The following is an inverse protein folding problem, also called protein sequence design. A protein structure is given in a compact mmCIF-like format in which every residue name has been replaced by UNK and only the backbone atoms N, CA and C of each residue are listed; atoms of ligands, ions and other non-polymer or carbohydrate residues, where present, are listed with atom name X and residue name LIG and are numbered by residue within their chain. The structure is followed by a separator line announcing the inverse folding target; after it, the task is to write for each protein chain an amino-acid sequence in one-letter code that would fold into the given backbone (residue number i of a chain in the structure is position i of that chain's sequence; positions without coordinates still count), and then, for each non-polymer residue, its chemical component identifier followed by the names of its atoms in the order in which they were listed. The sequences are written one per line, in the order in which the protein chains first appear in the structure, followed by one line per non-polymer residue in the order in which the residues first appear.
data_IF_155524789063
#
_entry.id   IF_155524789063
#
_cell.length_a   1.000
_cell.length_b   1.000
_cell.length_c   1.000
_cell.angle_alpha   90.00
_cell.angle_beta   90.00
_cell.angle_gamma   90.00
#
_symmetry.space_group_name_H-M   'P 1'
#
loop_
_entity.id
_entity.type
_entity.pdbx_description
1 polymer ?
#
# COMPACT_ATOMS: atom_id res chain seq x y z
N UNK A 1 -6.15 32.56 15.30
CA UNK A 1 -6.17 33.90 15.06
C UNK A 1 -6.19 33.01 13.44
N UNK A 2 -6.72 34.47 12.65
CA UNK A 2 -7.11 33.85 11.21
C UNK A 2 -6.33 34.87 10.29
N UNK A 3 -5.69 34.38 9.30
CA UNK A 3 -5.10 35.26 8.31
C UNK A 3 -6.05 34.93 6.16
N UNK A 4 -5.67 35.74 6.00
CA UNK A 4 -6.38 35.91 4.95
C UNK A 4 -5.47 36.58 3.45
N UNK A 5 -5.03 35.17 2.46
CA UNK A 5 -4.23 35.79 1.67
C UNK A 5 -4.93 35.51 -0.07
N UNK A 6 -4.34 36.28 -0.80
CA UNK A 6 -5.16 36.71 -2.11
C UNK A 6 -4.71 35.27 -2.59
N UNK A 7 -5.78 34.87 -3.98
CA UNK A 7 -5.99 33.44 -4.55
C UNK A 7 -5.07 33.57 -5.82
N UNK A 8 -3.68 33.92 -5.38
CA UNK A 8 -2.99 34.33 -6.65
C UNK A 8 -1.85 33.22 -6.72
N UNK A 9 -1.76 32.17 -6.29
CA UNK A 9 -0.86 31.12 -6.16
C UNK A 9 -1.21 29.78 -6.40
N UNK A 10 -0.41 28.55 -7.06
CA UNK A 10 -0.92 27.57 -7.24
C UNK A 10 -0.28 26.26 -7.18
N UNK A 11 0.47 26.97 -5.92
CA UNK A 11 1.22 25.63 -4.93
C UNK A 11 0.82 25.74 -3.51
N UNK A 12 0.89 24.90 -2.44
CA UNK A 12 0.86 25.35 -0.92
C UNK A 12 2.18 24.19 -0.25
N UNK A 13 3.04 25.03 0.31
CA UNK A 13 3.73 24.32 1.26
C UNK A 13 3.57 24.58 2.41
N UNK A 14 3.32 23.36 3.60
CA UNK A 14 3.40 23.72 5.10
C UNK A 14 4.12 22.71 5.76
N UNK A 15 4.78 23.32 6.85
CA UNK A 15 6.40 22.99 7.69
C UNK A 15 5.72 22.72 8.94
N UNK A 16 5.65 22.55 10.02
CA UNK A 16 5.76 22.36 11.31
C UNK A 16 7.21 22.12 11.72
N UNK A 17 7.66 22.80 13.14
CA UNK A 17 8.38 23.13 13.52
C UNK A 17 8.30 22.82 14.98
N UNK A 18 8.94 22.45 16.30
CA UNK A 18 9.16 22.77 17.31
C UNK A 18 8.39 21.26 18.15
N UNK A 19 8.29 21.23 19.89
CA UNK A 19 7.76 20.67 20.16
C UNK A 19 6.08 20.71 20.78
N UNK A 20 5.34 19.53 20.14
CA UNK A 20 3.95 19.59 19.98
C UNK A 20 3.20 18.54 19.33
N UNK A 21 2.17 18.65 18.58
CA UNK A 21 1.32 18.55 17.75
C UNK A 21 0.27 19.17 17.11
N UNK A 22 0.19 19.13 15.95
CA UNK A 22 -0.32 19.79 14.82
C UNK A 22 -1.43 18.77 14.32
N UNK A 23 -2.87 19.42 14.35
CA UNK A 23 -3.97 18.84 13.40
C UNK A 23 -3.27 19.79 12.57
N UNK A 24 -3.17 19.29 11.06
CA UNK A 24 -3.51 19.75 10.24
C UNK A 24 -4.85 19.93 9.01
N UNK A 25 -5.32 20.53 8.48
CA UNK A 25 -6.60 20.20 8.05
C UNK A 25 -6.52 21.33 6.60
N UNK A 26 -6.39 20.42 5.47
CA UNK A 26 -6.67 21.78 4.08
C UNK A 26 -7.51 21.23 3.34
N UNK A 27 -8.21 21.83 2.94
CA UNK A 27 -9.95 21.64 2.51
C UNK A 27 -10.50 23.00 1.88
N UNK A 28 -11.60 22.81 0.80
CA UNK A 28 -11.78 23.66 0.12
C UNK A 28 -12.87 24.86 0.64
N UNK A 29 -12.14 25.90 0.54
CA UNK A 29 -12.99 27.26 1.14
C UNK A 29 -14.26 27.56 0.43
N UNK A 30 -15.01 28.48 1.12
CA UNK A 30 -16.31 28.89 0.48
C UNK A 30 -16.34 30.13 -0.19
N UNK A 31 -14.82 30.53 -0.54
CA UNK A 31 -14.85 32.23 -1.01
C UNK A 31 -13.59 31.88 -1.86
N UNK A 32 -13.98 32.06 -3.05
CA UNK A 32 -13.00 31.59 -4.73
C UNK A 32 -12.00 32.51 -4.74
N UNK A 33 -11.56 33.80 -3.81
CA UNK A 33 -10.67 35.02 -3.80
C UNK A 33 -9.88 35.02 -3.14
N UNK A 34 -10.35 33.73 -1.69
CA UNK A 34 -8.81 34.36 -0.94
C UNK A 34 -8.64 33.07 0.11
N UNK A 35 -7.50 32.91 0.27
CA UNK A 35 -7.47 31.38 1.24
C UNK A 35 -7.30 31.99 2.08
N UNK A 36 -7.40 31.25 3.53
CA UNK A 36 -7.60 31.28 4.70
C UNK A 36 -7.27 30.35 5.74
N UNK A 37 -6.47 30.88 7.50
CA UNK A 37 -5.35 29.95 7.85
C UNK A 37 -6.01 30.47 8.91
N UNK A 38 -6.59 29.07 9.85
CA UNK A 38 -7.24 29.63 11.01
C UNK A 38 -6.31 28.48 12.26
N UNK A 39 -6.18 29.25 13.20
CA UNK A 39 -5.29 28.30 14.16
C UNK A 39 -6.04 28.37 15.29
N UNK A 40 -5.91 27.31 15.67
CA UNK A 40 -7.31 26.87 17.34
C UNK A 40 -5.60 26.33 18.64
N UNK A 41 -6.58 26.32 19.29
CA UNK A 41 -5.88 26.02 20.15
C UNK A 41 -6.50 24.42 21.08
N UNK A 42 -6.03 23.70 20.91
CA UNK A 42 -6.82 22.05 20.86
C UNK A 42 -6.83 21.65 22.80
N UNK A 43 -5.68 21.92 23.05
CA UNK A 43 -5.65 21.25 24.95
C UNK A 43 -3.86 22.10 24.56
N UNK A 44 -3.92 22.20 25.91
CA UNK A 44 -2.85 22.58 26.63
C UNK A 44 -2.31 24.24 26.90
N UNK A 45 -1.11 24.32 27.35
CA UNK A 45 -0.96 25.43 27.84
C UNK A 45 -1.21 27.12 27.00
N UNK A 46 -1.93 27.60 27.25
CA UNK A 46 -2.22 29.36 26.34
C UNK A 46 -1.24 29.74 26.58
N UNK A 47 -0.15 29.97 27.24
CA UNK A 47 1.14 30.98 27.24
C UNK A 47 1.39 30.07 25.85
N UNK A 48 1.92 29.26 25.83
CA UNK A 48 2.38 28.51 24.81
C UNK A 48 1.58 28.41 23.29
N UNK A 49 0.34 28.59 23.07
CA UNK A 49 -0.17 28.97 22.39
C UNK A 49 -0.02 30.59 21.57
N UNK A 50 0.15 31.28 22.85
CA UNK A 50 0.12 32.49 22.17
C UNK A 50 1.94 32.92 21.63
N UNK A 51 2.61 32.13 22.20
CA UNK A 51 3.98 32.49 21.88
C UNK A 51 4.02 31.30 20.65
N UNK A 52 3.34 30.60 20.05
CA UNK A 52 3.53 30.00 18.59
C UNK A 52 3.11 31.00 17.74
N UNK A 53 4.29 30.79 16.80
CA UNK A 53 4.10 31.93 14.79
C UNK A 53 3.68 30.65 14.43
N UNK A 54 2.88 31.43 13.53
CA UNK A 54 2.42 30.62 12.23
C UNK A 54 2.42 31.55 11.19
N UNK A 55 3.44 31.78 10.36
CA UNK A 55 4.01 32.58 9.16
C UNK A 55 3.79 32.27 8.01
N UNK A 56 2.54 33.11 6.91
CA UNK A 56 2.25 32.77 5.76
C UNK A 56 2.79 33.60 4.92
N UNK A 57 3.66 33.20 3.27
CA UNK A 57 4.51 33.95 2.67
C UNK A 57 4.43 33.16 1.39
N UNK A 58 3.92 34.48 0.62
CA UNK A 58 3.70 34.12 -0.85
C UNK A 58 5.08 34.67 -1.22
N UNK A 59 5.39 33.58 -2.13
CA UNK A 59 6.53 33.61 -2.90
C UNK A 59 6.51 33.27 -4.18
N UNK A 60 6.46 34.10 -5.32
CA UNK A 60 6.50 33.08 -6.89
C UNK A 60 4.67 32.94 -6.85
N UNK A 61 4.77 31.80 -7.27
CA UNK A 61 3.60 31.19 -7.41
C UNK A 61 2.96 29.92 -5.79
N UNK A 62 3.94 29.77 -5.11
CA UNK A 62 3.89 29.17 -3.96
C UNK A 62 3.30 29.61 -2.65
N UNK A 63 2.37 29.40 -2.02
CA UNK A 63 2.01 29.72 -0.97
C UNK A 63 2.75 29.26 0.43
N UNK A 64 3.48 29.44 1.28
CA UNK A 64 4.72 28.53 2.07
C UNK A 64 3.87 29.36 3.75
N UNK A 65 3.65 28.25 4.53
CA UNK A 65 2.91 28.14 5.35
C UNK A 65 4.23 27.71 6.48
N UNK A 66 4.40 28.35 7.72
CA UNK A 66 5.68 27.84 8.53
C UNK A 66 5.08 28.12 10.29
N UNK A 67 4.79 26.88 10.81
CA UNK A 67 4.41 26.50 11.89
C UNK A 67 5.37 26.04 13.12
N UNK A 68 5.87 27.67 13.56
CA UNK A 68 6.60 26.98 15.24
C UNK A 68 6.28 27.18 16.24
N UNK A 69 5.67 26.02 16.63
CA UNK A 69 5.56 25.63 18.13
C UNK A 69 6.39 26.26 19.17
N UNK A 70 5.42 26.53 20.02
CA UNK A 70 6.28 27.14 20.98
C UNK A 70 7.30 25.76 22.16
N UNK A 71 8.54 26.33 22.18
CA UNK A 71 9.34 25.57 22.91
C UNK A 71 8.49 24.94 24.20
N UNK A 72 9.12 23.89 25.18
CA UNK A 72 8.18 23.09 25.88
C UNK A 72 9.35 23.75 27.20
N UNK A 73 8.68 24.47 28.09
CA UNK A 73 9.50 25.21 29.16
C UNK A 73 9.87 24.47 30.48
N UNK A 74 11.23 24.19 30.05
CA UNK A 74 11.83 23.41 31.54
C UNK A 74 11.98 23.95 32.95
N UNK A 75 10.94 23.08 33.67
CA UNK A 75 11.64 23.89 34.90
C UNK A 75 12.13 22.68 36.44
N UNK A 76 13.38 23.59 35.88
CA UNK A 76 14.72 22.63 36.72
C UNK A 76 15.27 22.14 35.67
N UNK A 77 16.20 20.74 36.53
CA UNK A 77 16.97 19.73 35.12
C UNK A 77 16.48 18.37 34.89
N UNK A 78 14.99 18.65 35.20
CA UNK A 78 14.23 17.72 34.49
C UNK A 78 13.39 18.26 33.66
N UNK A 79 13.52 18.17 32.15
CA UNK A 79 12.80 18.51 31.01
C UNK A 79 11.44 17.56 31.20
N UNK A 80 10.99 18.09 31.97
CA UNK A 80 9.21 17.09 32.30
C UNK A 80 7.99 17.90 31.59
N UNK A 81 8.16 17.52 30.34
CA UNK A 81 6.82 17.80 29.59
C UNK A 81 5.51 16.76 30.05
N UNK A 82 4.91 17.72 31.21
CA UNK A 82 3.35 17.32 31.95
C UNK A 82 2.36 17.37 30.89
N UNK A 83 2.52 18.29 30.05
CA UNK A 83 1.08 18.60 29.08
C UNK A 83 2.29 19.29 27.83
N UNK A 84 1.54 18.36 27.17
CA UNK A 84 1.98 18.56 25.13
C UNK A 84 1.19 19.96 24.88
N UNK A 85 1.46 21.17 23.99
CA UNK A 85 0.46 21.71 23.22
C UNK A 85 -0.11 20.91 21.93
N UNK A 86 -0.99 21.16 21.88
CA UNK A 86 -1.81 20.39 20.45
C UNK A 86 -2.76 21.77 20.10
N UNK A 87 -2.71 22.27 18.86
CA UNK A 87 -3.21 22.74 18.15
C UNK A 87 -4.04 22.04 17.00
N UNK A 88 -5.25 22.93 15.96
CA UNK A 88 -5.62 22.65 15.09
C UNK A 88 -4.74 24.07 13.89
N UNK A 89 -4.55 23.97 12.54
CA UNK A 89 -4.37 24.53 11.44
C UNK A 89 -5.21 23.77 10.46
N UNK A 90 -6.55 24.96 10.27
CA UNK A 90 -7.24 24.74 9.42
C UNK A 90 -6.92 25.56 7.81
N UNK A 91 -6.73 25.46 7.09
CA UNK A 91 -6.24 25.96 5.71
C UNK A 91 -7.74 25.76 4.29
N UNK A 92 -8.01 26.93 4.17
CA UNK A 92 -9.28 26.60 3.35
C UNK A 92 -8.59 27.38 1.95
N UNK A 93 -8.61 26.71 1.02
CA UNK A 93 -8.09 26.97 -0.30
C UNK A 93 -9.10 27.62 -0.81
N UNK A 94 -8.92 28.66 -1.81
CA UNK A 94 -10.36 29.27 -2.82
C UNK A 94 -10.24 28.47 -4.07
N UNK A 95 -9.42 27.56 -5.01
CA UNK A 95 -9.81 26.54 -5.88
C UNK A 95 -9.11 25.29 -6.04
N UNK A 96 -8.91 24.14 -6.38
CA UNK A 96 -7.53 23.62 -6.91
C UNK A 96 -6.79 24.12 -6.99
N UNK A 97 -5.61 23.74 -6.60
CA UNK A 97 -4.38 23.81 -7.11
C UNK A 97 -2.73 23.00 -7.26
N UNK A 98 -2.38 23.25 -7.89
CA UNK A 98 -1.53 21.98 -8.78
C UNK A 98 -0.75 21.06 -7.60
N UNK A 99 -0.40 22.24 -6.83
CA UNK A 99 1.02 21.21 -5.60
C UNK A 99 0.66 21.27 -4.55
N UNK A 100 0.69 20.31 -3.63
CA UNK A 100 0.81 20.51 -1.81
C UNK A 100 1.46 19.55 -2.07
N UNK A 101 2.58 20.63 -0.66
CA UNK A 101 3.77 19.87 0.02
C UNK A 101 3.78 19.83 1.62
N UNK A 102 3.88 19.03 2.21
CA UNK A 102 3.48 19.09 3.73
C UNK A 102 4.55 18.29 4.28
N UNK A 103 5.11 18.64 5.32
CA UNK A 103 6.23 18.21 5.96
C UNK A 103 6.15 18.68 7.27
N UNK A 104 5.31 17.85 8.33
CA UNK A 104 5.16 17.89 9.95
C UNK A 104 5.69 16.83 10.77
N UNK A 105 6.23 17.39 11.70
CA UNK A 105 7.16 16.56 12.61
C UNK A 105 5.72 15.52 13.45
N UNK A 106 4.97 15.98 14.32
CA UNK A 106 4.12 15.45 14.98
C UNK A 106 2.61 15.99 15.15
N UNK A 107 1.52 14.62 14.40
CA UNK A 107 0.69 15.44 14.01
C UNK A 107 -0.13 14.61 13.08
N UNK A 108 -2.02 15.33 13.05
CA UNK A 108 -2.24 15.00 11.81
C UNK A 108 -2.26 15.39 10.59
N UNK A 109 -2.61 14.64 9.63
CA UNK A 109 -2.97 15.73 8.12
C UNK A 109 -4.34 15.42 7.69
N UNK A 110 -4.90 16.35 7.15
CA UNK A 110 -6.54 15.36 6.90
C UNK A 110 -6.46 16.74 5.27
N UNK A 111 -6.97 15.90 4.09
CA UNK A 111 -6.78 16.51 3.27
C UNK A 111 -9.08 15.93 2.42
N UNK A 112 -9.84 17.38 2.78
CA UNK A 112 -11.07 17.34 2.59
C UNK A 112 -11.41 18.19 1.57
N UNK A 113 -12.58 17.91 0.64
CA UNK A 113 -13.07 18.26 -0.81
C UNK A 113 -12.53 19.17 -1.10
N UNK A 114 -11.00 19.30 -1.71
CA UNK A 114 -9.87 19.80 -2.49
C UNK A 114 -9.08 18.77 -2.74
N UNK A 115 -8.87 19.40 -4.82
CA UNK A 115 -7.66 18.30 -5.25
C UNK A 115 -6.39 19.36 -5.63
N UNK A 116 -5.59 18.21 -5.86
CA UNK A 116 -4.58 18.90 -6.47
C UNK A 116 -3.79 17.93 -7.44
N UNK A 117 -3.52 18.86 -8.58
CA UNK A 117 -3.83 18.69 -10.36
C UNK A 117 -2.25 17.69 -10.97
N UNK A 118 -0.96 18.28 -10.23
CA UNK A 118 -0.07 17.90 -10.37
C UNK A 118 0.86 17.07 -9.57
N UNK A 119 0.90 17.40 -8.49
CA UNK A 119 2.05 16.98 -7.23
C UNK A 119 1.76 16.91 -5.80
N UNK A 120 1.93 15.77 -4.93
CA UNK A 120 1.39 15.65 -3.63
C UNK A 120 2.26 15.12 -3.11
N UNK A 121 3.23 16.02 -1.90
CA UNK A 121 4.31 15.20 -1.24
C UNK A 121 3.68 15.47 0.62
N UNK A 122 3.51 14.89 1.16
CA UNK A 122 2.92 14.48 2.23
C UNK A 122 4.20 13.82 3.07
N UNK A 123 4.67 14.39 3.96
CA UNK A 123 5.72 13.91 5.30
C UNK A 123 4.87 13.89 6.35
N UNK A 124 5.31 12.88 7.20
CA UNK A 124 4.80 13.20 8.65
C UNK A 124 6.15 12.30 9.81
N UNK A 125 6.83 12.56 10.32
CA UNK A 125 7.22 11.54 11.50
C UNK A 125 6.50 10.80 11.95
N UNK A 126 5.34 11.58 13.11
CA UNK A 126 4.36 10.55 13.83
C UNK A 126 3.22 11.26 13.65
N UNK A 127 2.43 10.87 13.75
CA UNK A 127 0.84 10.60 13.10
C UNK A 127 0.30 10.53 11.97
N UNK A 128 -1.05 10.74 11.90
CA UNK A 128 -1.53 9.63 10.79
C UNK A 128 -2.42 10.73 9.49
N UNK A 129 -1.86 10.57 8.10
CA UNK A 129 -2.09 11.27 7.10
C UNK A 129 -3.43 10.46 6.21
N UNK A 130 -4.83 11.45 6.67
CA UNK A 130 -5.96 10.80 6.14
C UNK A 130 -6.39 12.15 4.73
N UNK A 131 -6.60 11.03 3.21
CA UNK A 131 -6.84 11.94 2.14
C UNK A 131 -8.61 11.41 2.29
N UNK A 132 -9.58 12.34 2.58
CA UNK A 132 -11.10 11.70 2.66
C UNK A 132 -11.41 11.85 1.40
N UNK A 133 -11.14 12.44 0.85
CA UNK A 133 -11.80 12.76 -0.56
C UNK A 133 -10.95 12.02 -1.71
N UNK A 134 -11.63 11.81 -3.36
CA UNK A 134 -10.83 11.58 -4.14
C UNK A 134 -9.95 12.75 -5.02
N UNK A 135 -8.65 11.69 -4.40
CA UNK A 135 -7.48 12.66 -5.55
C UNK A 135 -7.61 12.70 -6.86
N UNK A 136 -7.20 13.41 -7.81
CA UNK A 136 -7.08 13.61 -9.28
C UNK A 136 -5.37 13.95 -9.58
N UNK A 137 -4.58 13.79 -9.43
CA UNK A 137 -3.56 14.55 -9.77
C UNK A 137 -2.32 13.66 -10.50
N UNK A 138 -0.99 14.33 -10.83
CA UNK A 138 0.00 12.99 -11.89
C UNK A 138 0.62 12.03 -10.90
N UNK A 139 1.18 12.71 -9.77
CA UNK A 139 1.57 12.16 -9.08
C UNK A 139 1.70 12.39 -7.06
N UNK A 140 1.28 11.16 -6.18
CA UNK A 140 1.20 11.10 -5.17
C UNK A 140 2.01 10.43 -4.37
N UNK A 141 2.97 10.99 -3.44
CA UNK A 141 3.77 10.22 -2.76
C UNK A 141 3.28 10.60 -1.21
N UNK A 142 3.51 10.02 -0.46
CA UNK A 142 2.98 10.13 1.07
C UNK A 142 3.94 9.33 1.79
N UNK A 143 4.25 9.65 2.83
CA UNK A 143 5.17 8.74 3.51
C UNK A 143 5.33 9.56 5.48
N UNK A 144 5.18 8.22 6.15
CA UNK A 144 4.98 8.42 7.66
C UNK A 144 6.16 7.83 8.27
N UNK A 145 7.06 8.10 8.98
CA UNK A 145 7.37 7.16 10.11
C UNK A 145 6.93 6.74 11.01
N UNK A 146 6.01 7.37 11.75
CA UNK A 146 5.05 6.47 12.88
C UNK A 146 3.67 6.89 12.53
N UNK A 147 2.41 6.12 11.90
CA UNK A 147 1.29 6.59 11.90
C UNK A 147 0.38 5.39 10.60
N UNK A 148 -0.61 6.14 10.72
CA UNK A 148 -1.63 5.35 9.47
C UNK A 148 -1.79 6.00 8.44
N UNK A 149 -1.21 5.81 7.26
CA UNK A 149 -1.91 6.13 5.68
C UNK A 149 -3.19 5.80 5.54
N UNK A 150 -4.43 6.88 5.50
CA UNK A 150 -5.51 6.09 4.81
C UNK A 150 -6.02 7.35 2.70
N UNK A 151 -5.91 6.71 2.17
CA UNK A 151 -6.54 7.17 1.17
C UNK A 151 -7.49 6.65 0.45
N UNK A 152 -8.91 7.22 0.58
CA UNK A 152 -10.25 6.71 0.27
C UNK A 152 -10.28 6.71 -1.37
N UNK A 153 -10.13 7.35 -2.37
CA UNK A 153 -9.68 6.70 -3.72
C UNK A 153 -8.88 8.09 -4.01
N UNK A 154 -7.76 7.60 -5.47
CA UNK A 154 -7.12 8.27 -6.16
C UNK A 154 -6.41 7.57 -7.51
N UNK A 155 -6.73 8.71 -8.40
CA UNK A 155 -6.41 8.53 -9.63
C UNK A 155 -4.95 8.89 -9.68
N UNK A 156 -3.84 8.43 -10.30
CA UNK A 156 -2.86 9.31 -10.01
C UNK A 156 -2.14 9.18 -11.35
N UNK A 157 -1.71 9.59 -12.00
CA UNK A 157 -1.94 9.64 -13.98
C UNK A 157 -0.26 9.00 -14.43
N UNK A 158 0.46 9.36 -13.31
CA UNK A 158 2.35 8.46 -13.63
C UNK A 158 2.20 7.83 -12.12
N UNK A 159 2.07 7.79 -10.72
CA UNK A 159 2.85 7.54 -9.96
C UNK A 159 2.22 7.58 -8.69
N UNK A 160 2.06 6.44 -7.80
CA UNK A 160 1.39 6.45 -6.32
C UNK A 160 2.02 5.82 -5.52
N UNK A 161 2.61 6.48 -4.77
CA UNK A 161 3.87 5.98 -3.52
C UNK A 161 2.91 5.70 -1.86
N UNK A 162 3.08 5.06 -1.04
CA UNK A 162 2.46 5.24 0.22
C UNK A 162 3.34 4.31 1.16
N UNK A 163 4.24 4.97 1.91
CA UNK A 163 5.22 5.03 3.08
C UNK A 163 4.93 4.78 4.08
N UNK A 164 4.98 3.74 5.05
CA UNK A 164 5.00 4.04 6.27
C UNK A 164 6.73 3.17 7.23
N UNK A 165 7.27 3.25 7.96
CA UNK A 165 8.21 2.66 8.68
C UNK A 165 7.41 2.15 10.00
N UNK A 166 6.35 2.54 10.56
CA UNK A 166 5.35 1.58 12.01
C UNK A 166 3.92 2.41 11.48
N UNK A 167 3.11 1.64 10.53
CA UNK A 167 1.70 1.87 10.78
C UNK A 167 0.71 1.02 9.65
N UNK A 168 -0.30 1.41 9.22
CA UNK A 168 -1.06 0.70 8.36
C UNK A 168 -1.28 1.59 7.44
N UNK A 169 -0.75 0.87 6.24
CA UNK A 169 -1.48 1.50 4.95
C UNK A 169 -3.24 1.22 4.43
N UNK A 170 -3.98 1.95 4.06
CA UNK A 170 -5.21 1.35 3.36
C UNK A 170 -5.77 2.37 2.39
N UNK A 171 -6.11 1.52 1.26
CA UNK A 171 -6.79 2.63 0.09
C UNK A 171 -7.96 1.72 -0.37
N UNK A 172 -9.01 2.18 -0.79
CA UNK A 172 -9.94 1.69 -1.38
C UNK A 172 -10.48 1.82 -2.91
N UNK A 173 -9.58 2.77 -3.43
CA UNK A 173 -10.07 3.06 -4.90
C UNK A 173 -8.55 3.49 -5.47
N UNK A 174 -7.73 2.80 -5.75
CA UNK A 174 -6.46 3.78 -6.21
C UNK A 174 -5.80 2.98 -8.20
N UNK A 175 -6.03 4.07 -8.89
CA UNK A 175 -5.62 3.80 -10.21
C UNK A 175 -4.44 4.38 -10.55
N UNK A 176 -3.31 3.94 -10.91
CA UNK A 176 -1.93 4.66 -11.36
C UNK A 176 -1.79 4.03 -11.97
N UNK A 177 -0.83 4.60 -13.02
CA UNK A 177 0.20 3.87 -13.85
C UNK A 177 1.41 3.26 -13.47
N UNK A 178 2.17 3.38 -12.00
CA UNK A 178 3.11 2.44 -11.49
C UNK A 178 2.42 2.90 -9.61
N UNK A 179 2.58 1.59 -8.99
CA UNK A 179 2.10 1.52 -7.53
C UNK A 179 2.91 0.88 -6.64
N UNK A 180 3.29 1.74 -5.67
CA UNK A 180 4.22 1.18 -4.38
C UNK A 180 3.80 1.50 -3.03
N UNK A 181 3.79 0.53 -2.53
CA UNK A 181 2.74 0.49 -1.20
C UNK A 181 3.95 -0.52 -0.37
N UNK A 182 4.34 0.29 0.72
CA UNK A 182 5.83 0.06 1.60
C UNK A 182 5.38 0.35 3.06
N UNK A 183 5.27 -0.53 4.12
CA UNK A 183 4.90 -1.04 5.16
C UNK A 183 5.87 -1.70 6.18
N UNK A 184 7.11 -0.86 6.89
CA UNK A 184 8.18 -1.83 7.30
C UNK A 184 7.53 -2.78 8.48
N UNK A 185 6.82 -2.37 9.55
CA UNK A 185 5.97 -2.44 10.62
C UNK A 185 4.70 -2.21 10.53
N UNK A 186 3.62 -3.24 10.04
CA UNK A 186 2.61 -2.98 9.88
C UNK A 186 1.63 -3.32 8.81
N UNK A 187 0.37 -3.35 8.78
CA UNK A 187 -0.75 -3.61 7.54
C UNK A 187 -0.29 -2.61 6.51
N UNK A 188 -0.58 -3.50 4.98
CA UNK A 188 -1.30 -3.05 3.48
C UNK A 188 -2.41 -3.76 3.33
N UNK A 189 -3.49 -2.88 3.16
CA UNK A 189 -4.77 -3.04 2.69
C UNK A 189 -5.48 -2.12 1.81
N UNK A 190 -5.52 -3.08 0.51
CA UNK A 190 -6.16 -1.80 -0.20
C UNK A 190 -7.34 -3.17 -1.27
N UNK A 191 -8.01 -2.15 -1.37
CA UNK A 191 -9.25 -3.21 -2.05
C UNK A 191 -9.04 -1.74 -3.55
N UNK A 192 -10.02 -2.50 -4.60
CA UNK A 192 -10.01 -1.99 -6.20
C UNK A 192 -8.76 -1.00 -6.66
N UNK A 193 -7.27 -2.11 -6.81
CA UNK A 193 -6.11 -1.68 -7.39
C UNK A 193 -6.23 -1.88 -9.29
N UNK A 194 -6.35 -0.77 -10.00
CA UNK A 194 -6.04 -0.87 -10.97
C UNK A 194 -4.38 0.10 -11.11
N UNK A 195 -3.45 -0.78 -12.00
CA UNK A 195 -1.94 -0.47 -12.55
C UNK A 195 -2.15 -1.07 -13.76
N UNK A 196 -1.53 0.63 -14.65
CA UNK A 196 -1.25 -0.07 -16.05
C UNK A 196 -0.14 -0.47 -16.10
N UNK A 197 0.96 -0.83 -14.99
CA UNK A 197 2.51 -1.38 -14.82
C UNK A 197 2.62 -2.39 -13.88
N UNK A 198 3.08 -2.12 -13.28
CA UNK A 198 3.50 -2.57 -12.16
C UNK A 198 3.24 -1.99 -10.26
N UNK A 199 2.56 -3.04 -9.69
CA UNK A 199 2.40 -2.61 -8.56
C UNK A 199 3.32 -3.41 -7.25
N UNK A 200 3.76 -2.45 -7.23
CA UNK A 200 5.02 -3.18 -5.87
C UNK A 200 4.49 -2.84 -4.40
N UNK A 201 3.65 -4.11 -3.69
CA UNK A 201 3.33 -4.03 -1.84
C UNK A 201 4.68 -5.00 -1.25
N UNK A 202 5.72 -4.02 -0.27
CA UNK A 202 6.59 -4.55 0.57
C UNK A 202 6.18 -4.33 1.93
N UNK A 203 6.30 -5.21 2.68
CA UNK A 203 6.11 -5.12 4.39
C UNK A 203 7.68 -6.24 4.78
N UNK A 204 8.08 -5.56 5.47
CA UNK A 204 9.00 -6.32 6.69
C UNK A 204 8.51 -7.34 7.68
N UNK A 205 7.70 -6.89 8.17
CA UNK A 205 6.47 -6.97 9.23
C UNK A 205 5.45 -7.09 9.49
N UNK A 206 4.35 -7.56 9.08
CA UNK A 206 3.15 -7.69 9.07
C UNK A 206 2.49 -8.05 7.75
N UNK A 207 1.12 -7.86 7.17
CA UNK A 207 0.21 -8.22 6.06
C UNK A 207 0.04 -7.18 5.30
N UNK A 208 0.04 -7.99 3.68
CA UNK A 208 -0.51 -7.44 2.30
C UNK A 208 -1.89 -7.44 2.19
N UNK A 209 -2.66 -7.27 1.98
CA UNK A 209 -3.99 -7.79 1.57
C UNK A 209 -4.52 -6.64 0.77
N UNK A 210 -4.98 -7.33 -0.41
CA UNK A 210 -5.33 -7.00 -1.57
C UNK A 210 -6.41 -7.85 -2.46
N UNK A 211 -7.32 -6.51 -2.63
CA UNK A 211 -8.90 -6.76 -3.07
C UNK A 211 -8.77 -6.32 -4.38
N UNK A 212 -9.70 -7.08 -5.07
CA UNK A 212 -10.02 -6.89 -6.37
C UNK A 212 -8.49 -5.76 -7.77
N UNK A 213 -7.14 -6.93 -7.42
CA UNK A 213 -6.64 -6.01 -8.52
C UNK A 213 -6.43 -6.67 -10.12
N UNK A 214 -5.86 -4.84 -10.91
CA UNK A 214 -5.96 -5.23 -11.89
C UNK A 214 -4.66 -4.60 -12.53
N UNK A 215 -3.64 -5.46 -12.70
CA UNK A 215 -2.04 -4.97 -13.01
C UNK A 215 -1.59 -5.41 -14.41
N UNK A 216 -0.61 -5.37 -14.87
CA UNK A 216 0.33 -5.99 -15.85
C UNK A 216 1.51 -6.76 -15.03
N UNK A 217 2.18 -6.45 -13.80
CA UNK A 217 2.58 -6.83 -13.03
C UNK A 217 2.42 -7.07 -11.64
N UNK A 218 2.53 -7.86 -10.46
CA UNK A 218 2.12 -7.51 -9.21
C UNK A 218 3.27 -8.59 -8.67
N UNK A 219 4.17 -7.31 -7.54
CA UNK A 219 5.56 -7.68 -6.67
C UNK A 219 4.90 -7.76 -5.20
N UNK A 220 4.32 -8.91 -4.37
CA UNK A 220 4.55 -8.46 -3.14
C UNK A 220 5.28 -9.57 -2.08
N UNK A 221 6.16 -8.53 -1.37
CA UNK A 221 6.99 -9.35 -0.05
C UNK A 221 6.52 -9.12 1.38
N UNK A 222 6.81 -10.08 1.59
CA UNK A 222 6.59 -9.82 3.59
C UNK A 222 8.26 -10.71 4.16
N UNK A 223 8.39 -10.35 5.07
CA UNK A 223 9.71 -10.81 5.84
C UNK A 223 8.95 -11.75 6.48
N UNK A 224 7.76 -11.38 7.34
CA UNK A 224 7.50 -11.76 8.42
C UNK A 224 5.53 -11.50 8.40
N UNK A 225 5.02 -12.64 8.02
CA UNK A 225 3.73 -12.30 7.56
C UNK A 225 2.86 -12.82 6.62
N UNK A 226 1.91 -12.64 5.88
CA UNK A 226 0.72 -13.08 5.56
C UNK A 226 0.54 -11.81 4.27
N UNK A 227 0.64 -12.70 2.86
CA UNK A 227 -0.06 -12.21 1.90
C UNK A 227 -1.03 -12.41 1.14
N UNK A 228 -2.07 -12.04 0.96
CA UNK A 228 -3.51 -12.53 0.92
C UNK A 228 -4.06 -11.35 -0.42
N UNK A 229 -4.04 -12.10 -1.72
CA UNK A 229 -5.06 -11.82 -2.72
C UNK A 229 -5.66 -12.49 -3.40
N UNK A 230 -7.47 -11.53 -2.60
CA UNK A 230 -8.46 -12.16 -3.23
C UNK A 230 -9.27 -12.08 -4.56
N UNK A 231 -8.37 -11.53 -5.55
CA UNK A 231 -8.84 -11.44 -7.05
C UNK A 231 -7.81 -10.62 -7.80
N UNK A 232 -6.91 -11.51 -8.54
CA UNK A 232 -6.16 -10.80 -8.93
C UNK A 232 -6.10 -10.82 -10.74
N UNK A 233 -6.56 -9.76 -11.65
CA UNK A 233 -6.58 -10.41 -12.86
C UNK A 233 -4.99 -9.45 -13.58
N UNK A 234 -4.32 -10.23 -13.90
CA UNK A 234 -2.89 -9.76 -14.90
C UNK A 234 -2.56 -10.00 -16.06
N UNK A 235 -1.67 -9.04 -16.59
CA UNK A 235 -1.49 -9.95 -17.94
C UNK A 235 0.19 -10.10 -18.29
N UNK A 236 1.45 -9.82 -17.05
CA UNK A 236 2.33 -10.67 -17.32
C UNK A 236 2.56 -11.49 -16.13
N UNK A 237 3.41 -10.90 -14.66
CA UNK A 237 3.97 -11.52 -13.81
C UNK A 237 3.53 -11.32 -12.69
N UNK A 238 3.49 -12.11 -11.79
CA UNK A 238 2.95 -12.16 -10.45
C UNK A 238 4.15 -13.18 -10.04
N UNK A 239 4.68 -12.02 -8.42
CA UNK A 239 6.07 -12.68 -7.72
C UNK A 239 5.39 -12.22 -6.45
N UNK A 240 4.94 -13.69 -5.17
CA UNK A 240 4.85 -13.35 -4.43
C UNK A 240 6.06 -13.95 -2.87
N UNK A 241 6.35 -13.27 -2.42
CA UNK A 241 7.31 -13.89 -1.26
C UNK A 241 7.12 -13.39 -0.19
N UNK A 242 7.09 -14.69 0.68
CA UNK A 242 7.58 -14.66 2.06
C UNK A 242 8.76 -15.10 2.79
N UNK A 243 9.41 -14.91 4.03
CA UNK A 243 10.26 -15.82 4.67
C UNK A 243 9.37 -16.38 5.73
N UNK A 244 8.48 -15.94 6.66
CA UNK A 244 8.02 -16.78 7.98
C UNK A 244 6.22 -16.31 7.43
N UNK A 245 5.79 -16.90 6.99
CA UNK A 245 3.96 -16.87 6.87
C UNK A 245 3.55 -17.21 5.65
N UNK A 246 2.25 -16.98 5.29
CA UNK A 246 0.93 -17.94 4.41
C UNK A 246 1.21 -16.85 3.30
N UNK A 247 1.35 -17.40 1.90
CA UNK A 247 0.39 -16.75 0.87
C UNK A 247 -0.93 -17.40 0.64
N UNK A 248 -1.81 -16.44 0.50
CA UNK A 248 -3.31 -16.73 -0.50
C UNK A 248 -3.24 -16.10 -1.11
N UNK A 249 -3.21 -16.70 -2.41
CA UNK A 249 -3.53 -16.03 -4.01
C UNK A 249 -4.79 -16.75 -5.16
N UNK A 250 -5.41 -15.80 -5.63
CA UNK A 250 -6.37 -16.08 -6.95
C UNK A 250 -5.64 -15.31 -8.12
N UNK A 251 -5.26 -15.91 -8.69
CA UNK A 251 -4.78 -15.12 -10.04
C UNK A 251 -5.85 -15.34 -11.10
N UNK A 252 -5.83 -14.55 -11.99
CA UNK A 252 -6.28 -14.64 -13.81
C UNK A 252 -5.80 -14.18 -14.92
N UNK A 253 -5.22 -14.63 -15.68
CA UNK A 253 -5.16 -14.29 -17.16
C UNK A 253 -3.59 -13.92 -16.94
N UNK A 254 -2.22 -14.35 -15.70
CA UNK A 254 -1.06 -14.01 -16.17
C UNK A 254 -0.10 -14.79 -16.88
N UNK A 255 1.13 -14.53 -17.39
CA UNK A 255 1.64 -15.16 -17.93
C UNK A 255 3.53 -16.20 -17.23
N UNK A 256 3.64 -15.20 -16.02
CA UNK A 256 4.42 -15.88 -15.26
C UNK A 256 4.12 -15.90 -13.81
N UNK A 257 4.09 -16.47 -12.66
CA UNK A 257 3.76 -16.62 -11.41
C UNK A 257 5.27 -17.40 -10.51
N UNK A 258 5.64 -16.81 -9.80
CA UNK A 258 6.67 -17.06 -8.81
C UNK A 258 6.10 -16.69 -7.32
N UNK A 259 5.87 -17.67 -6.61
CA UNK A 259 5.37 -17.89 -5.57
C UNK A 259 6.20 -18.83 -4.37
N UNK A 260 6.45 -17.99 -3.43
CA UNK A 260 7.75 -18.86 -2.51
C UNK A 260 7.44 -18.27 -0.97
N UNK A 261 7.68 -19.45 -0.25
CA UNK A 261 7.51 -19.31 1.22
C UNK A 261 8.90 -20.07 1.77
N UNK A 262 9.47 -19.16 3.32
CA UNK A 262 10.86 -20.05 3.84
C UNK A 262 9.57 -21.00 4.33
N UNK A 263 8.94 -20.55 5.60
CA UNK A 263 8.46 -21.29 6.76
C UNK A 263 6.69 -20.53 6.15
N UNK A 264 5.63 -21.78 5.90
CA UNK A 264 4.59 -21.15 6.22
C UNK A 264 3.40 -22.26 5.07
N UNK A 265 2.29 -21.71 4.35
CA UNK A 265 1.61 -22.06 3.44
C UNK A 265 1.66 -21.52 2.63
N UNK A 266 1.80 -22.07 1.41
CA UNK A 266 0.79 -21.35 -0.34
C UNK A 266 -0.12 -22.06 -0.26
N UNK A 267 -1.63 -21.22 -0.51
CA UNK A 267 -2.53 -21.65 -1.31
C UNK A 267 -3.05 -21.01 -2.19
N UNK A 268 -3.26 -21.58 -3.48
CA UNK A 268 -2.77 -20.52 -4.34
C UNK A 268 -4.22 -21.27 -5.50
N UNK A 269 -5.30 -20.19 -5.83
CA UNK A 269 -6.76 -20.43 -7.17
C UNK A 269 -5.73 -19.87 -8.52
N UNK A 270 -5.30 -20.88 -9.57
CA UNK A 270 -5.17 -20.23 -10.61
C UNK A 270 -5.93 -19.88 -11.68
N UNK A 271 -6.14 -19.17 -12.83
CA UNK A 271 -6.47 -19.36 -14.10
C UNK A 271 -5.86 -18.74 -14.86
N UNK A 272 -4.50 -19.55 -15.33
CA UNK A 272 -3.42 -18.91 -16.13
C UNK A 272 -3.75 -18.71 -17.98
N UNK A 273 -3.06 -17.81 -18.62
CA UNK A 273 -3.08 -17.45 -19.63
C UNK A 273 -2.46 -18.61 -20.49
N UNK A 274 -2.61 -18.41 -21.72
CA UNK A 274 -2.09 -19.50 -22.57
C UNK A 274 -0.24 -19.56 -22.87
N UNK A 275 0.18 -20.68 -22.20
CA UNK A 275 1.47 -21.13 -22.31
C UNK A 275 2.35 -20.63 -21.40
N UNK A 276 1.11 -20.41 -20.01
CA UNK A 276 1.77 -19.90 -18.81
C UNK A 276 3.03 -20.75 -18.09
N UNK A 277 4.03 -19.89 -16.95
CA UNK A 277 4.66 -20.79 -16.23
C UNK A 277 4.62 -20.37 -14.75
N UNK A 278 4.47 -21.19 -13.80
CA UNK A 278 4.09 -20.88 -12.64
C UNK A 278 5.05 -21.91 -11.55
N UNK A 279 5.55 -21.21 -10.57
CA UNK A 279 6.78 -21.66 -10.06
C UNK A 279 6.14 -21.50 -8.73
N UNK A 280 5.72 -22.12 -7.56
CA UNK A 280 5.56 -22.42 -6.27
C UNK A 280 6.16 -22.79 -5.60
N UNK A 281 7.01 -22.65 -4.05
CA UNK A 281 8.13 -23.29 -3.74
C UNK A 281 7.57 -23.19 -2.23
N UNK A 282 7.85 -24.40 -1.18
CA UNK A 282 8.24 -23.92 0.28
C UNK A 282 9.11 -24.46 0.54
N UNK A 283 9.75 -23.99 1.88
CA UNK A 283 10.89 -24.87 2.19
C UNK A 283 10.49 -25.40 3.26
N UNK A 284 9.79 -25.02 4.37
CA UNK A 284 9.14 -25.54 5.47
C UNK A 284 7.58 -25.77 5.75
N UNK A 285 6.59 -26.11 5.11
CA UNK A 285 5.34 -26.44 5.15
C UNK A 285 4.28 -26.72 3.77
N UNK A 286 3.07 -26.39 3.37
CA UNK A 286 2.29 -26.92 2.68
C UNK A 286 1.94 -25.98 1.35
N UNK A 287 1.65 -26.43 0.18
CA UNK A 287 1.29 -26.16 -1.07
C UNK A 287 -0.29 -26.71 -1.29
N UNK A 288 -0.95 -25.79 -1.50
CA UNK A 288 -2.13 -26.36 -1.89
C UNK A 288 -2.45 -25.22 -3.33
N UNK A 289 -2.03 -25.95 -4.61
CA UNK A 289 -2.71 -25.03 -5.59
C UNK A 289 -3.54 -26.03 -6.82
N UNK A 290 -4.63 -25.06 -6.94
CA UNK A 290 -5.66 -25.52 -7.71
C UNK A 290 -5.56 -24.51 -8.87
N UNK A 291 -5.72 -25.07 -9.92
CA UNK A 291 -5.58 -24.37 -11.37
C UNK A 291 -6.63 -24.68 -12.37
N UNK A 292 -7.07 -23.73 -13.19
CA UNK A 292 -8.15 -23.72 -13.84
C UNK A 292 -7.93 -23.22 -15.42
N UNK A 293 -8.70 -24.42 -16.12
CA UNK A 293 -8.55 -24.01 -18.05
C UNK A 293 -7.28 -23.92 -17.88
N UNK A 294 -6.67 -24.94 -17.68
CA UNK A 294 -4.39 -25.38 -17.85
C UNK A 294 -4.50 -25.18 -19.12
N UNK A 295 -3.12 -24.12 -19.36
CA UNK A 295 -2.84 -24.36 -20.71
C UNK A 295 -0.94 -24.23 -20.61
N UNK A 296 -0.67 -24.51 -20.02
CA UNK A 296 1.03 -24.03 -19.35
C UNK A 296 1.87 -25.00 -18.59
N UNK A 297 2.77 -24.51 -17.64
CA UNK A 297 3.58 -25.21 -16.81
C UNK A 297 3.53 -24.73 -15.25
N UNK A 298 3.04 -25.86 -14.05
CA UNK A 298 3.05 -25.24 -12.92
C UNK A 298 3.61 -26.51 -11.91
N UNK A 299 4.49 -25.66 -11.64
CA UNK A 299 5.77 -26.64 -10.80
C UNK A 299 5.53 -26.00 -9.21
N UNK A 300 4.70 -27.40 -8.30
CA UNK A 300 4.63 -26.74 -6.95
C UNK A 300 5.97 -27.63 -6.04
N UNK A 301 6.64 -27.08 -5.20
CA UNK A 301 8.04 -27.82 -4.63
C UNK A 301 7.90 -27.51 -2.87
N UNK A 302 7.99 -28.74 -1.99
CA UNK A 302 7.96 -28.63 -1.05
C UNK A 302 9.53 -29.03 -0.21
N UNK A 303 10.00 -28.91 0.64
CA UNK A 303 11.58 -29.15 0.79
C UNK A 303 10.77 -29.88 1.72
N UNK A 304 10.04 -29.93 2.95
CA UNK A 304 9.16 -30.04 3.95
C UNK A 304 7.62 -30.25 4.32
N UNK A 305 6.76 -31.27 3.89
CA UNK A 305 5.44 -30.67 4.05
C UNK A 305 4.58 -31.34 2.86
N UNK A 306 3.81 -31.02 2.94
CA UNK A 306 2.30 -32.03 1.77
C UNK A 306 2.22 -30.82 0.41
N UNK A 307 2.05 -31.07 -0.91
CA UNK A 307 2.04 -30.58 -1.80
C UNK A 307 0.81 -31.00 -2.29
N UNK A 308 -0.10 -30.18 -2.65
CA UNK A 308 -1.18 -30.71 -3.23
C UNK A 308 -1.62 -29.76 -4.64
N UNK A 309 -1.30 -30.63 -5.62
CA UNK A 309 -1.85 -29.86 -6.97
C UNK A 309 -3.34 -30.85 -7.56
N UNK A 310 -4.32 -29.41 -8.05
CA UNK A 310 -5.55 -29.90 -8.44
C UNK A 310 -5.83 -29.37 -9.86
N UNK A 311 -6.32 -30.27 -10.96
CA UNK A 311 -6.76 -29.45 -12.26
C UNK A 311 -7.92 -29.82 -12.28
N UNK A 312 -8.61 -28.70 -12.92
CA UNK A 312 -10.01 -28.62 -13.63
C UNK A 312 -9.34 -28.58 -15.71
N UNK A 313 -10.26 -29.10 -16.12
CA UNK A 313 -10.10 -29.47 -17.81
C UNK A 313 -8.21 -29.97 -18.09
N UNK A 314 -8.21 -31.01 -17.55
CA UNK A 314 -6.95 -31.65 -18.80
C UNK A 314 -7.58 -32.51 -19.46
N UNK A 315 -7.42 -31.72 -21.02
CA UNK A 315 -8.29 -33.13 -21.78
C UNK A 315 -7.11 -34.44 -22.11
N UNK A 316 -5.92 -34.37 -21.88
CA UNK A 316 -5.25 -35.31 -22.23
C UNK A 316 -3.81 -35.45 -21.65
N UNK A 317 -4.31 -35.70 -19.90
CA UNK A 317 -3.24 -36.17 -18.98
C UNK A 317 -3.32 -37.92 -18.40
N UNK A 318 -1.95 -38.27 -18.52
CA UNK A 318 -1.96 -39.65 -18.19
C UNK A 318 -1.58 -39.82 -16.94
N UNK A 319 -2.50 -39.81 -16.27
CA UNK A 319 -2.79 -39.73 -14.82
C UNK A 319 -2.36 -41.19 -14.37
N UNK A 320 -1.43 -40.98 -13.43
CA UNK A 320 -0.95 -42.00 -12.72
C UNK A 320 -1.07 -42.09 -10.95
N UNK A 321 -2.19 -42.18 -10.33
CA UNK A 321 -2.35 -42.19 -9.08
C UNK A 321 -1.18 -42.56 -8.23
N UNK A 322 -0.83 -42.52 -7.71
CA UNK A 322 0.22 -42.64 -6.46
C UNK A 322 1.01 -41.52 -5.40
N UNK A 323 0.43 -42.13 -4.10
CA UNK A 323 1.74 -41.09 -3.13
C UNK A 323 3.10 -41.60 -3.30
N UNK A 324 3.40 -40.62 -4.11
CA UNK A 324 5.11 -40.31 -4.54
C UNK A 324 5.62 -39.02 -4.24
N UNK A 325 7.02 -39.16 -3.83
CA UNK A 325 8.04 -37.78 -3.35
C UNK A 325 7.79 -37.21 -4.73
N UNK A 326 7.70 -37.49 -5.86
CA UNK A 326 7.55 -36.89 -7.19
C UNK A 326 5.98 -37.07 -8.13
N UNK A 327 5.30 -36.24 -8.70
CA UNK A 327 4.11 -37.23 -9.62
C UNK A 327 4.08 -35.73 -10.62
N UNK A 328 3.93 -36.44 -11.74
CA UNK A 328 3.90 -35.81 -12.83
C UNK A 328 2.77 -35.79 -14.00
N UNK A 329 2.20 -34.79 -14.76
CA UNK A 329 1.28 -35.39 -15.48
C UNK A 329 1.29 -34.11 -16.76
N UNK A 330 1.81 -34.59 -17.69
CA UNK A 330 1.84 -33.92 -19.19
C UNK A 330 0.50 -34.08 -19.88
N UNK A 331 0.39 -33.16 -21.01
CA UNK A 331 -0.68 -33.36 -22.09
C UNK A 331 -0.16 -33.98 -23.07
N UNK A 332 -1.14 -34.84 -23.80
CA UNK A 332 -0.25 -35.86 -25.19
C UNK A 332 -0.02 -35.04 -26.38
N UNK A 333 -0.09 -33.34 -26.34
CA UNK A 333 0.73 -32.41 -27.03
C UNK A 333 1.60 -31.46 -26.79
N UNK A 334 2.06 -31.84 -25.58
CA UNK A 334 3.26 -31.02 -25.06
C UNK A 334 3.26 -29.79 -24.61
N UNK A 335 1.99 -29.12 -24.31
CA UNK A 335 1.95 -27.71 -23.82
C UNK A 335 1.19 -27.62 -22.67
N UNK A 336 0.90 -28.61 -21.66
CA UNK A 336 0.69 -28.86 -20.84
C UNK A 336 1.17 -29.49 -19.35
N UNK A 337 1.82 -28.99 -18.25
CA UNK A 337 2.45 -30.08 -17.50
C UNK A 337 2.46 -29.60 -16.34
N UNK A 338 2.37 -30.58 -15.24
CA UNK A 338 2.08 -30.46 -13.91
C UNK A 338 3.29 -31.46 -13.11
N UNK A 339 3.76 -30.48 -12.56
CA UNK A 339 4.94 -31.07 -11.07
C UNK A 339 4.99 -30.82 -10.10
N UNK A 340 4.91 -31.87 -9.56
CA UNK A 340 4.97 -31.74 -8.53
C UNK A 340 5.78 -32.44 -7.22
N UNK A 341 6.48 -31.86 -6.22
CA UNK A 341 7.50 -32.29 -5.30
C UNK A 341 7.41 -31.90 -4.29
N UNK A 342 7.79 -33.24 -3.73
CA UNK A 342 8.09 -33.05 -1.72
C UNK A 342 9.01 -34.11 -1.51
N UNK A 343 9.68 -33.63 -0.86
CA UNK A 343 11.07 -34.19 -0.23
C UNK A 343 10.84 -35.29 0.91
N UNK A 344 9.91 -34.60 2.06
CA UNK A 344 9.76 -35.46 3.39
C UNK A 344 8.01 -35.69 3.40
N UNK A 345 7.84 -35.09 2.79
CA UNK A 345 6.00 -35.21 2.68
C UNK A 345 5.35 -36.23 1.71
N UNK A 346 3.82 -35.73 1.56
CA UNK A 346 2.94 -36.44 0.47
C UNK A 346 2.96 -35.64 -0.44
N UNK A 347 2.92 -36.08 -1.66
CA UNK A 347 2.29 -34.91 -2.58
C UNK A 347 0.82 -36.17 -3.11
N UNK A 348 -0.26 -35.05 -3.17
CA UNK A 348 -1.06 -35.62 -4.12
C UNK A 348 -1.99 -35.01 -5.31
N UNK A 349 -1.60 -35.15 -6.35
CA UNK A 349 -1.95 -34.98 -7.95
C UNK A 349 -3.55 -35.17 -7.70
N UNK A 350 -4.60 -34.67 -8.28
CA UNK A 350 -6.04 -34.78 -8.44
C UNK A 350 -6.61 -33.44 -9.49
N UNK A 351 -7.57 -35.11 -10.39
CA UNK A 351 -7.88 -34.18 -11.53
C UNK A 351 -9.48 -34.04 -11.73
N UNK A 352 -10.37 -33.44 -11.66
CA UNK A 352 -11.79 -33.68 -12.44
C UNK A 352 -11.76 -33.61 -13.57
N UNK A 353 -12.54 -34.26 -14.24
CA UNK A 353 -12.86 -34.64 -15.80
C UNK A 353 -14.26 -33.40 -15.48
N UNK A 354 -14.24 -32.94 -16.56
CA UNK A 354 -15.98 -31.94 -16.09
C UNK A 354 -16.66 -32.91 -17.23
#
# INVERSE_FOLDING_TARGET
MAQTIPATFDALSVTTQGPGTVELTVRKGNDNKHATIETLLLSGPSERFKDTQVSAVLSEERLNIIVKLAPTVAIGSLSISLVSLKIAIIISLPNDIKDFISNMNTGSLKIQDINFTRFIDLKSSTGSIACDTKLETESLLISSSTGSIHVASCFASKFLALETSTGKITSGDITSAGINLKAVTGKIEVTRVESSTDLCCESSTGSILLDNVVAESITASTGTGKIIVTKGILTKNAMLTTNTGSIQANFAGYENLACTTGTGEIKLVLTPAKLSKSIVQVNTGAVDVTCIGFEGVVTALSNSGHTVLKGTNSSDGNYKPGVLAEAWVGGEKGGAAFDAHSRTGKCLLSFKKL
#
